data_IF_934990758136
#
_entry.id   IF_934990758136
#
_cell.length_a   1.000
_cell.length_b   1.000
_cell.length_c   1.000
_cell.angle_alpha   90.00
_cell.angle_beta   90.00
_cell.angle_gamma   90.00
#
_symmetry.space_group_name_H-M   'P 1'
#
loop_
_entity.id
_entity.type
_entity.pdbx_description
1 polymer ?
#
# COMPACT_ATOMS: atom_id res chain seq x y z
N UNK A 1 -3.47 18.42 -1.67
CA UNK A 1 -2.97 18.54 -0.34
C UNK A 1 -3.36 17.30 0.98
N UNK A 2 -4.36 16.70 0.61
CA UNK A 2 -4.92 15.72 1.65
C UNK A 2 -3.81 14.43 2.09
N UNK A 3 -3.21 13.86 0.95
CA UNK A 3 -2.93 12.61 0.74
C UNK A 3 -1.16 13.30 1.52
N UNK A 4 -0.68 13.84 1.95
CA UNK A 4 0.64 14.72 2.22
C UNK A 4 0.41 14.60 3.87
N UNK A 5 -0.25 15.14 4.20
CA UNK A 5 -1.08 15.80 5.56
C UNK A 5 -1.84 14.69 6.07
N UNK A 6 -2.58 14.05 5.80
CA UNK A 6 -3.38 12.89 6.43
C UNK A 6 -3.26 11.52 5.88
N UNK A 7 -3.59 10.70 6.74
CA UNK A 7 -3.45 9.64 6.27
C UNK A 7 -4.47 9.23 5.27
N UNK A 8 -5.42 9.42 5.62
CA UNK A 8 -6.54 9.31 4.28
C UNK A 8 -6.78 7.66 4.97
N UNK A 9 -6.93 7.29 6.00
CA UNK A 9 -7.91 5.85 6.25
C UNK A 9 -6.98 5.02 6.36
N UNK A 10 -5.30 5.41 5.65
CA UNK A 10 -4.33 4.49 5.67
C UNK A 10 -3.38 4.37 7.16
N UNK A 11 -3.44 3.61 7.69
CA UNK A 11 -2.64 3.55 9.09
C UNK A 11 -1.37 3.02 8.91
N UNK A 12 -1.00 2.18 8.18
CA UNK A 12 0.54 1.84 7.58
C UNK A 12 0.49 0.95 6.11
N UNK A 13 1.26 0.97 5.54
CA UNK A 13 1.84 -0.13 4.32
C UNK A 13 2.60 -0.95 4.19
N UNK A 14 2.08 -2.07 4.16
CA UNK A 14 3.01 -3.38 3.69
C UNK A 14 3.44 -3.51 2.63
N UNK A 15 4.42 -3.44 1.95
CA UNK A 15 4.86 -4.54 0.87
C UNK A 15 5.18 -5.54 0.73
N UNK A 16 4.70 -6.73 -0.48
CA UNK A 16 5.35 -8.03 0.27
C UNK A 16 5.31 -8.73 -1.16
N UNK A 17 5.63 -9.46 -1.91
CA UNK A 17 6.11 -10.22 -3.07
C UNK A 17 4.65 -10.24 -4.07
N UNK A 18 4.42 -10.14 -4.90
CA UNK A 18 3.14 -10.71 -5.86
C UNK A 18 2.23 -11.73 -5.58
N UNK A 19 3.16 -13.23 -5.31
CA UNK A 19 3.15 -14.54 -4.54
C UNK A 19 2.39 -14.58 -3.63
N UNK A 20 2.98 -13.72 -2.62
CA UNK A 20 2.56 -14.07 -1.34
C UNK A 20 1.31 -12.50 -0.85
N UNK A 21 0.92 -11.84 -1.60
CA UNK A 21 -0.31 -10.69 -1.38
C UNK A 21 -1.24 -10.71 -0.27
N UNK A 22 -2.31 -12.35 -1.26
CA UNK A 22 -3.11 -12.94 -0.73
C UNK A 22 -3.24 -13.62 0.43
N UNK A 23 -2.06 -14.02 0.81
CA UNK A 23 -1.29 -14.67 2.09
C UNK A 23 -1.28 -13.60 3.37
N UNK A 24 -0.37 -12.76 2.92
CA UNK A 24 -0.79 -11.62 3.74
C UNK A 24 -1.91 -10.95 4.14
N UNK A 25 -2.70 -10.63 3.32
CA UNK A 25 -4.13 -10.37 3.51
C UNK A 25 -4.47 -10.81 4.46
N UNK A 26 -4.70 -12.36 3.86
CA UNK A 26 -5.28 -13.46 4.73
C UNK A 26 -4.78 -12.81 6.02
N UNK A 27 -3.70 -13.15 6.68
CA UNK A 27 -2.87 -13.26 7.80
C UNK A 27 -3.75 -11.99 8.52
N UNK A 28 -3.39 -10.80 8.03
CA UNK A 28 -3.83 -9.34 8.61
C UNK A 28 -4.68 -9.37 8.84
N UNK A 29 -6.57 -9.75 7.91
CA UNK A 29 -7.59 -9.58 8.64
C UNK A 29 -7.94 -11.09 9.44
N UNK A 30 -7.22 -11.69 9.21
CA UNK A 30 -7.31 -12.49 10.64
C UNK A 30 -7.11 -12.07 12.38
N UNK A 31 -6.21 -11.28 12.18
CA UNK A 31 -5.51 -10.41 12.97
C UNK A 31 -6.72 -9.03 13.59
N UNK A 32 -7.33 -9.13 12.82
CA UNK A 32 -8.39 -8.17 12.95
C UNK A 32 -8.37 -6.47 12.10
N UNK A 33 -7.61 -6.58 11.43
CA UNK A 33 -6.83 -5.70 10.42
C UNK A 33 -7.88 -5.14 9.30
N UNK A 34 -8.45 -3.84 8.72
CA UNK A 34 -8.84 -3.92 7.67
C UNK A 34 -7.74 -3.89 6.43
N UNK A 35 -8.23 -4.91 5.65
CA UNK A 35 -6.94 -4.72 4.73
C UNK A 35 -7.04 -4.25 3.38
N UNK A 36 -6.50 -3.54 2.29
CA UNK A 36 -6.54 -3.03 0.95
C UNK A 36 -5.54 -2.93 0.58
N UNK A 37 -6.01 -3.37 -1.22
CA UNK A 37 -4.55 -3.54 -1.75
C UNK A 37 -4.58 -2.47 -2.76
N UNK A 38 -3.56 -1.51 -2.24
CA UNK A 38 -3.69 0.22 -2.64
C UNK A 38 -2.90 0.17 -4.04
N UNK A 39 -2.02 -0.30 -4.35
CA UNK A 39 -1.02 -0.21 -5.02
C UNK A 39 -0.05 -1.39 -5.54
N UNK A 40 0.96 -0.75 -6.72
CA UNK A 40 2.17 -2.10 -6.75
C UNK A 40 3.34 -1.19 -6.68
N UNK A 41 4.15 -1.63 -6.74
CA UNK A 41 5.43 -1.28 -6.69
C UNK A 41 6.05 -1.19 -8.41
N UNK A 42 6.93 0.17 -8.76
CA UNK A 42 7.86 0.21 -10.22
C UNK A 42 8.82 0.73 -10.52
N UNK A 43 9.22 0.43 -11.62
CA UNK A 43 10.48 1.49 -11.51
C UNK A 43 10.03 2.97 -11.71
N UNK A 44 11.05 3.85 -11.11
CA UNK A 44 11.08 5.22 -11.38
C UNK A 44 11.13 5.58 -12.70
N UNK A 45 11.07 6.40 -13.08
CA UNK A 45 11.18 7.18 -14.39
C UNK A 45 11.76 8.21 -14.16
N UNK A 46 13.38 8.62 -14.72
CA UNK A 46 13.17 10.17 -14.14
C UNK A 46 13.06 10.81 -12.82
N UNK A 47 12.13 12.06 -12.98
CA UNK A 47 11.67 12.70 -11.84
C UNK A 47 10.37 12.30 -10.94
N UNK A 48 10.09 11.53 -11.85
CA UNK A 48 8.83 11.03 -11.14
C UNK A 48 8.29 11.40 -9.49
N UNK A 49 7.49 11.48 -9.41
CA UNK A 49 7.06 11.10 -7.57
C UNK A 49 7.50 9.73 -6.79
N UNK A 50 8.34 9.59 -6.04
CA UNK A 50 8.46 8.48 -5.60
C UNK A 50 7.10 7.89 -5.18
N UNK A 51 6.17 8.11 -4.68
CA UNK A 51 4.52 7.94 -4.57
C UNK A 51 3.65 8.59 -5.18
N UNK A 52 3.14 8.35 -6.21
CA UNK A 52 1.65 8.74 -6.62
C UNK A 52 0.57 8.23 -6.17
N UNK A 53 -0.79 8.42 -6.01
CA UNK A 53 -1.66 8.44 -5.73
C UNK A 53 -2.49 8.55 -7.01
N UNK A 54 -3.11 7.94 -7.73
CA UNK A 54 -3.61 7.99 -9.28
C UNK A 54 -5.37 8.08 -9.07
#
# INVERSE_FOLDING_TARGET
EMHRTFNCGIGFVVIVSEGDAARAQALLTAQGQTVHRIGRIEARQGDEAAAQVI
#
